data_IF_714318693052
#
_entry.id   IF_714318693052
#
_cell.length_a   1.000
_cell.length_b   1.000
_cell.length_c   1.000
_cell.angle_alpha   90.00
_cell.angle_beta   90.00
_cell.angle_gamma   90.00
#
_symmetry.space_group_name_H-M   'P 1'
#
loop_
_entity.id
_entity.type
_entity.pdbx_description
1 polymer ?
#
# COMPACT_ATOMS: atom_id res chain seq x y z
N UNK A 1 28.48 -14.49 18.33
CA UNK A 1 27.75 -13.46 17.99
C UNK A 1 28.46 -12.45 17.91
N UNK A 2 28.76 -11.24 17.54
CA UNK A 2 29.32 -9.85 18.06
C UNK A 2 27.79 -9.22 17.64
N UNK A 3 27.55 -8.58 18.92
CA UNK A 3 26.82 -7.74 18.58
C UNK A 3 27.37 -5.92 18.29
N UNK A 4 26.92 -5.76 18.15
CA UNK A 4 27.36 -3.81 17.51
C UNK A 4 26.55 -2.97 18.24
N UNK A 5 26.77 -2.67 18.94
CA UNK A 5 25.66 -1.67 19.76
C UNK A 5 26.40 0.18 19.25
N UNK A 6 25.15 0.60 18.57
CA UNK A 6 25.04 1.77 18.80
C UNK A 6 24.37 2.63 19.45
N UNK A 7 24.82 3.75 19.90
CA UNK A 7 24.54 4.73 21.20
C UNK A 7 23.61 5.96 20.52
N UNK A 8 22.80 6.46 20.75
CA UNK A 8 22.32 7.58 20.21
C UNK A 8 22.58 8.30 21.55
N UNK A 9 23.24 9.22 21.24
CA UNK A 9 23.33 10.45 22.32
C UNK A 9 22.61 11.04 22.83
N UNK A 10 21.75 11.01 22.42
CA UNK A 10 20.15 12.04 22.70
C UNK A 10 19.61 11.32 23.21
N UNK A 11 19.13 10.45 23.40
CA UNK A 11 17.74 9.46 23.73
C UNK A 11 18.17 7.91 24.58
N UNK A 12 19.27 7.85 25.48
CA UNK A 12 19.92 6.80 26.19
C UNK A 12 18.79 5.37 25.57
N UNK A 13 18.77 4.89 24.16
CA UNK A 13 18.23 4.21 23.58
C UNK A 13 18.99 3.09 22.87
N UNK A 14 19.51 1.72 23.65
CA UNK A 14 20.33 0.88 23.04
C UNK A 14 19.60 0.11 21.88
N UNK A 15 20.26 0.41 20.63
CA UNK A 15 19.41 0.08 19.67
C UNK A 15 20.85 -1.58 19.08
N UNK A 16 20.27 -2.79 19.23
CA UNK A 16 21.22 -3.88 18.84
C UNK A 16 20.93 -4.24 17.53
N UNK A 17 21.72 -4.14 16.63
CA UNK A 17 22.05 -4.60 15.21
C UNK A 17 22.89 -5.93 15.62
N UNK A 18 21.81 -6.94 15.18
CA UNK A 18 22.51 -8.14 14.60
C UNK A 18 23.57 -7.92 13.40
N UNK A 19 24.93 -8.33 13.89
CA UNK A 19 25.85 -8.12 12.97
C UNK A 19 25.48 -8.87 11.76
N UNK A 20 25.46 -7.69 10.57
CA UNK A 20 25.46 -8.32 8.87
C UNK A 20 26.92 -8.56 8.72
N UNK A 21 26.92 -10.16 8.22
CA UNK A 21 28.68 -10.43 8.35
C UNK A 21 29.35 -9.46 7.71
N UNK A 22 30.56 -10.07 8.11
CA UNK A 22 31.85 -9.29 7.36
C UNK A 22 32.12 -8.53 6.24
N UNK A 23 31.64 -6.89 6.59
CA UNK A 23 31.87 -5.92 5.55
C UNK A 23 32.22 -5.00 6.67
N UNK A 24 33.52 -4.96 7.74
CA UNK A 24 34.42 -3.65 7.89
C UNK A 24 36.24 -4.21 7.46
N UNK A 25 36.05 -3.71 6.46
CA UNK A 25 37.43 -2.89 5.88
C UNK A 25 37.63 -1.92 6.17
N UNK A 26 38.94 -1.54 7.25
CA UNK A 26 39.64 0.04 7.73
C UNK A 26 39.09 0.74 6.71
N UNK A 27 38.80 0.73 5.13
CA UNK A 27 38.85 2.06 4.45
C UNK A 27 37.41 2.58 4.03
N UNK A 28 36.45 2.41 4.43
CA UNK A 28 35.01 2.98 4.54
C UNK A 28 35.18 4.27 5.13
N UNK A 29 35.42 5.10 4.23
CA UNK A 29 35.16 7.02 4.02
C UNK A 29 33.89 7.18 4.71
N UNK A 30 33.51 8.02 5.10
CA UNK A 30 32.00 8.77 5.96
C UNK A 30 30.99 8.33 5.10
N UNK A 31 31.67 8.59 3.82
CA UNK A 31 30.09 8.23 3.12
C UNK A 31 30.11 6.83 3.33
N UNK A 32 30.77 5.52 3.32
CA UNK A 32 30.51 3.96 2.54
C UNK A 32 29.90 3.64 4.45
N UNK A 33 30.00 4.54 5.34
CA UNK A 33 29.48 4.24 6.49
C UNK A 33 28.07 4.82 6.78
N UNK A 34 27.97 6.09 5.98
CA UNK A 34 26.44 6.57 6.21
C UNK A 34 25.42 5.69 5.35
N UNK A 35 25.90 5.32 4.06
CA UNK A 35 25.00 4.55 2.87
C UNK A 35 25.25 3.10 3.89
N UNK A 36 26.12 2.82 4.22
CA UNK A 36 25.85 1.12 4.91
C UNK A 36 24.60 1.09 6.28
N UNK A 37 24.92 2.37 7.09
CA UNK A 37 23.85 2.42 8.29
C UNK A 37 22.52 3.18 7.95
N UNK A 38 22.33 4.07 6.78
CA UNK A 38 20.84 3.91 5.59
C UNK A 38 20.35 2.25 4.79
N UNK A 39 21.50 1.41 4.84
CA UNK A 39 20.26 0.27 3.91
C UNK A 39 20.49 -0.61 4.99
N UNK A 40 20.94 -0.27 6.46
CA UNK A 40 20.55 -1.30 7.74
C UNK A 40 19.44 -0.94 8.45
N UNK A 41 19.45 0.33 8.34
CA UNK A 41 17.67 1.13 9.02
C UNK A 41 17.01 0.81 8.44
N UNK A 42 16.77 1.01 6.67
CA UNK A 42 15.64 1.01 5.93
C UNK A 42 15.38 -0.79 5.82
N UNK A 43 16.55 -1.78 5.90
CA UNK A 43 16.08 -3.22 6.22
C UNK A 43 15.29 -3.69 7.41
N UNK A 44 15.92 -2.77 8.53
CA UNK A 44 15.33 -3.21 9.64
C UNK A 44 14.18 -2.79 9.73
N UNK A 45 13.64 -1.52 9.21
CA UNK A 45 12.42 -0.82 9.26
C UNK A 45 11.44 -1.55 8.13
N UNK A 46 11.81 -2.03 6.82
CA UNK A 46 10.89 -3.00 6.44
C UNK A 46 10.69 -4.49 6.67
N UNK A 47 11.24 -5.34 7.32
CA UNK A 47 11.24 -6.00 8.71
C UNK A 47 10.09 -5.46 9.47
N UNK A 48 10.18 -4.72 10.45
CA UNK A 48 9.31 -4.65 11.04
C UNK A 48 8.33 -3.74 10.82
N UNK A 49 7.88 -3.34 9.72
CA UNK A 49 6.65 -3.05 8.76
C UNK A 49 5.67 -4.16 8.60
N UNK A 50 6.99 -5.28 7.43
CA UNK A 50 6.43 -6.81 7.35
C UNK A 50 5.78 -7.66 8.43
N UNK A 51 6.06 -7.28 9.91
CA UNK A 51 5.64 -7.88 10.63
C UNK A 51 4.53 -7.29 11.16
N UNK A 52 4.59 -6.03 11.56
CA UNK A 52 3.39 -5.05 11.60
C UNK A 52 2.25 -5.44 10.95
N UNK A 53 2.30 -5.70 8.99
CA UNK A 53 1.13 -6.51 8.32
C UNK A 53 0.73 -7.88 8.62
N UNK A 54 1.94 -8.54 8.96
CA UNK A 54 1.21 -10.19 9.20
C UNK A 54 0.50 -9.99 10.79
N UNK A 55 0.70 -9.23 11.43
CA UNK A 55 0.11 -8.97 12.70
C UNK A 55 -1.05 -8.88 12.74
N UNK A 56 -1.41 -7.00 11.92
CA UNK A 56 -2.33 -6.41 11.67
C UNK A 56 -3.43 -7.41 10.61
N UNK A 57 -2.89 -8.12 9.98
CA UNK A 57 -3.96 -9.23 9.22
C UNK A 57 -4.08 -9.90 9.73
N UNK A 58 -4.15 -11.20 11.34
CA UNK A 58 -4.36 -12.17 11.81
C UNK A 58 -5.48 -11.87 12.25
N UNK A 59 -6.42 -13.06 11.38
CA UNK A 59 -7.90 -13.35 11.04
C UNK A 59 -8.26 -12.83 10.26
N UNK A 60 -8.16 -11.65 9.69
CA UNK A 60 -8.40 -10.86 8.12
C UNK A 60 -8.46 -12.12 6.86
N UNK A 61 -9.92 -12.46 6.39
CA UNK A 61 -9.73 -13.64 5.15
C UNK A 61 -9.53 -12.78 3.87
N UNK A 62 -10.19 -11.46 4.01
CA UNK A 62 -10.41 -11.04 3.06
C UNK A 62 -9.29 -9.48 2.42
N UNK A 63 -9.30 -8.94 1.64
CA UNK A 63 -9.14 -7.52 1.09
C UNK A 63 -10.20 -6.88 0.04
N UNK A 64 -10.00 -5.33 0.23
CA UNK A 64 -11.34 -4.88 -0.72
C UNK A 64 -10.67 -3.97 -1.12
N UNK A 65 -11.44 -3.84 -2.02
CA UNK A 65 -11.33 -2.70 -3.34
C UNK A 65 -12.10 -2.16 -4.03
N UNK A 66 -12.08 -1.19 -3.72
CA UNK A 66 -13.66 0.16 -4.31
C UNK A 66 -13.27 0.81 -5.92
N UNK A 67 -13.91 0.55 -6.73
CA UNK A 67 -13.22 1.75 -8.07
C UNK A 67 -14.61 2.12 -9.06
N UNK A 68 -14.55 2.84 -10.05
CA UNK A 68 -15.83 3.39 -10.69
C UNK A 68 -16.35 2.11 -11.27
N UNK A 69 -17.15 1.83 -11.91
CA UNK A 69 -17.49 1.15 -12.43
C UNK A 69 -17.21 0.94 -14.33
N UNK A 70 -16.52 1.78 -14.67
CA UNK A 70 -15.97 2.37 -15.88
C UNK A 70 -14.77 1.98 -15.97
N UNK A 71 -14.29 2.01 -14.35
CA UNK A 71 -12.48 1.00 -15.16
C UNK A 71 -12.51 -0.83 -14.93
N UNK A 72 -14.08 -1.11 -14.56
CA UNK A 72 -13.85 -2.83 -14.74
C UNK A 72 -13.11 -3.36 -15.72
N UNK A 73 -13.65 -2.75 -16.84
CA UNK A 73 -13.16 -3.28 -18.37
C UNK A 73 -11.69 -3.41 -18.28
N UNK A 74 -11.05 -2.04 -17.78
CA UNK A 74 -9.60 -2.00 -17.61
C UNK A 74 -9.17 -3.71 -16.63
N UNK A 75 -9.53 -3.33 -15.76
CA UNK A 75 -9.26 -4.16 -14.41
C UNK A 75 -9.46 -5.80 -15.14
N UNK A 76 -10.13 -6.02 -16.06
CA UNK A 76 -10.59 -7.58 -16.83
C UNK A 76 -9.72 -7.44 -17.45
N UNK A 77 -8.76 -6.60 -18.11
CA UNK A 77 -8.01 -6.76 -19.50
C UNK A 77 -6.53 -6.60 -18.92
N UNK A 78 -5.93 -5.88 -17.62
CA UNK A 78 -4.62 -5.43 -17.01
C UNK A 78 -4.58 -5.91 -15.85
N UNK A 79 -5.57 -6.59 -15.21
CA UNK A 79 -5.67 -6.69 -13.76
C UNK A 79 -5.31 -5.53 -12.76
N UNK A 80 -5.91 -5.72 -11.44
CA UNK A 80 -6.48 -4.58 -10.35
C UNK A 80 -4.35 -4.02 -10.11
N UNK A 81 -4.16 -3.15 -10.46
CA UNK A 81 -2.97 -2.13 -9.94
C UNK A 81 -2.58 -2.40 -11.56
N UNK A 82 -2.36 -3.14 -12.48
CA UNK A 82 -1.68 -3.52 -13.59
C UNK A 82 -1.89 -2.22 -14.95
N UNK A 83 -2.99 -1.47 -14.67
CA UNK A 83 -2.92 0.36 -14.97
C UNK A 83 -3.65 1.10 -14.47
N UNK A 84 -2.56 2.06 -13.94
CA UNK A 84 -3.30 3.25 -13.00
C UNK A 84 -4.39 4.48 -14.30
N UNK A 85 -5.26 4.50 -13.87
CA UNK A 85 -6.57 5.58 -14.69
C UNK A 85 -5.59 6.99 -14.99
N UNK A 86 -5.85 7.39 -15.64
CA UNK A 86 -5.52 8.93 -16.15
C UNK A 86 -5.99 9.37 -14.93
N UNK A 87 -7.69 9.42 -14.43
CA UNK A 87 -7.79 10.31 -13.10
C UNK A 87 -7.86 9.20 -12.06
N UNK A 88 -7.01 9.94 -11.19
CA UNK A 88 -6.28 9.40 -10.15
C UNK A 88 -7.54 9.94 -9.13
N UNK A 89 -8.29 9.06 -8.49
CA UNK A 89 -8.99 9.35 -7.41
C UNK A 89 -8.81 10.35 -6.02
N UNK A 90 -7.08 9.81 -6.27
CA UNK A 90 -6.52 10.63 -4.63
C UNK A 90 -5.12 11.68 -5.50
N UNK A 91 -4.79 12.68 -4.30
CA UNK A 91 -4.29 13.62 -5.08
C UNK A 91 -3.04 12.85 -4.28
N UNK A 92 -2.10 12.12 -5.09
CA UNK A 92 -0.92 11.88 -5.04
C UNK A 92 0.83 12.61 -4.41
N UNK A 93 0.63 14.17 -4.81
CA UNK A 93 1.65 14.96 -5.06
C UNK A 93 2.17 14.97 -3.49
N UNK A 94 3.17 15.12 -3.59
CA UNK A 94 4.49 14.88 -2.11
C UNK A 94 4.24 13.55 -1.40
N UNK A 95 3.95 12.97 -1.67
CA UNK A 95 2.99 11.16 -1.31
C UNK A 95 4.60 10.35 -1.77
N UNK A 96 4.96 9.53 -0.81
CA UNK A 96 5.74 8.33 -1.39
C UNK A 96 4.85 7.61 -2.77
N UNK A 97 3.44 7.88 -3.01
CA UNK A 97 2.97 7.11 -4.25
C UNK A 97 2.80 8.27 -5.17
N UNK A 98 3.27 9.14 -5.03
CA UNK A 98 3.40 10.12 -6.55
C UNK A 98 3.70 9.43 -7.85
N UNK A 99 4.79 8.86 -7.75
CA UNK A 99 5.43 8.27 -8.83
C UNK A 99 4.89 6.62 -8.89
N UNK A 100 4.33 6.05 -8.21
CA UNK A 100 3.44 4.79 -8.60
C UNK A 100 3.02 4.69 -10.23
N UNK A 101 4.03 3.19 -10.80
CA UNK A 101 3.38 3.21 -12.27
C UNK A 101 2.10 1.75 -12.20
N UNK A 102 2.27 1.13 -11.03
CA UNK A 102 1.27 0.29 -10.67
C UNK A 102 1.18 -0.16 -9.52
N UNK A 103 -0.07 -1.21 -8.52
CA UNK A 103 0.09 -1.37 -7.72
C UNK A 103 -2.09 -0.68 -7.24
N UNK A 104 -2.35 -1.16 -6.14
CA UNK A 104 -3.76 -0.38 -5.57
C UNK A 104 -3.68 -0.52 -4.20
N UNK A 105 -4.49 0.79 -3.64
CA UNK A 105 -4.83 0.12 -2.46
C UNK A 105 -5.99 -0.77 -2.05
N UNK A 106 -5.66 -1.38 -0.93
CA UNK A 106 -7.00 -2.57 -0.39
C UNK A 106 -7.47 -2.11 1.37
N UNK A 107 -8.32 -2.11 1.41
CA UNK A 107 -9.22 -2.22 3.01
C UNK A 107 -9.19 -3.60 3.47
N UNK A 108 -9.31 -3.51 4.86
CA UNK A 108 -9.65 -4.87 5.45
C UNK A 108 -11.31 -4.63 5.49
N UNK A 109 -11.99 -3.51 4.97
CA UNK A 109 -13.47 -3.77 5.43
C UNK A 109 -14.10 -3.01 4.08
N UNK A 110 -14.92 -3.44 3.41
CA UNK A 110 -16.00 -3.16 2.15
C UNK A 110 -16.05 -1.64 2.27
N UNK A 111 -17.08 -1.44 3.32
CA UNK A 111 -17.50 0.25 3.57
C UNK A 111 -16.53 0.96 3.83
N UNK A 112 -15.10 0.91 3.94
CA UNK A 112 -13.77 1.35 4.27
C UNK A 112 -13.44 1.72 2.59
N UNK A 113 -13.39 0.66 2.04
CA UNK A 113 -13.20 0.46 0.62
C UNK A 113 -13.99 1.26 -0.22
N UNK A 114 -15.24 1.48 0.15
CA UNK A 114 -16.76 2.05 -0.75
C UNK A 114 -15.96 3.75 -0.79
N UNK A 115 -15.98 3.99 0.82
CA UNK A 115 -16.37 5.27 1.32
C UNK A 115 -15.39 6.08 0.76
N UNK A 116 -13.80 5.02 0.29
CA UNK A 116 -12.52 6.05 0.04
C UNK A 116 -13.17 6.64 -1.69
N UNK A 117 -14.40 5.94 -2.33
CA UNK A 117 -14.30 6.13 -3.45
C UNK A 117 -15.59 7.39 -3.23
N UNK A 118 -16.03 7.35 -2.80
CA UNK A 118 -17.45 8.26 -2.54
C UNK A 118 -17.12 9.92 -2.11
N UNK A 119 -16.21 9.30 -1.17
CA UNK A 119 -15.96 11.11 -0.76
C UNK A 119 -14.67 11.36 -1.51
N UNK A 120 -14.10 10.54 -2.47
CA UNK A 120 -13.10 11.45 -3.58
C UNK A 120 -14.08 12.39 -4.76
N UNK A 121 -13.25 13.98 -4.25
CA UNK A 121 -14.00 15.40 -5.02
C UNK A 121 -13.73 14.80 -6.41
N UNK A 122 -12.37 13.48 -6.77
CA UNK A 122 -11.86 13.20 -8.48
C UNK A 122 -13.22 12.20 -9.00
N UNK A 123 -13.82 11.31 -8.03
CA UNK A 123 -14.83 10.23 -8.30
C UNK A 123 -16.53 11.27 -9.00
N UNK A 124 -16.81 12.59 -7.88
CA UNK A 124 -17.76 13.41 -8.23
C UNK A 124 -17.81 13.91 -9.30
N UNK A 125 -16.38 14.56 -9.56
CA UNK A 125 -15.94 15.06 -11.37
C UNK A 125 -16.24 13.89 -12.32
N UNK A 126 -15.70 12.51 -11.89
CA UNK A 126 -15.94 11.88 -13.48
C UNK A 126 -17.29 10.89 -12.98
N UNK A 127 -18.16 10.98 -12.35
CA UNK A 127 -19.54 11.22 -12.26
C UNK A 127 -20.41 11.85 -12.74
N UNK A 128 -20.25 13.36 -12.62
CA UNK A 128 -20.86 14.10 -13.48
C UNK A 128 -20.64 13.81 -14.91
N UNK A 129 -19.24 13.95 -15.49
CA UNK A 129 -18.68 13.59 -16.90
C UNK A 129 -19.51 12.56 -17.29
N UNK A 130 -19.30 11.24 -16.44
CA UNK A 130 -19.71 10.26 -17.16
C UNK A 130 -21.88 10.15 -17.36
N UNK A 131 -22.54 10.97 -16.34
CA UNK A 131 -23.47 11.08 -16.48
C UNK A 131 -23.87 11.83 -17.62
N UNK A 132 -22.87 13.39 -17.94
CA UNK A 132 -23.17 14.23 -18.99
C UNK A 132 -22.73 13.24 -20.37
N UNK A 133 -22.11 12.38 -20.50
CA UNK A 133 -21.82 11.57 -21.27
C UNK A 133 -22.88 10.20 -21.62
N UNK A 134 -23.39 10.07 -20.90
CA UNK A 134 -23.84 8.53 -21.05
C UNK A 134 -25.13 8.63 -20.69
N UNK A 135 -25.82 9.42 -20.42
CA UNK A 135 -27.40 9.20 -19.36
C UNK A 135 -27.53 8.27 -18.40
N UNK A 136 -26.78 8.42 -17.63
CA UNK A 136 -26.54 7.57 -16.51
C UNK A 136 -25.73 7.75 -15.61
N UNK A 137 -25.98 7.09 -14.40
CA UNK A 137 -25.40 7.50 -12.93
C UNK A 137 -23.88 6.38 -13.10
N UNK A 138 -22.50 6.69 -12.69
CA UNK A 138 -21.93 6.24 -12.41
C UNK A 138 -21.72 5.21 -11.17
N UNK A 139 -21.46 4.47 -11.22
CA UNK A 139 -22.15 3.21 -9.91
C UNK A 139 -20.17 3.04 -9.71
N UNK A 140 -20.51 2.68 -8.41
CA UNK A 140 -19.32 1.99 -7.56
C UNK A 140 -19.15 0.54 -7.96
N UNK A 141 -17.68 -0.10 -7.66
CA UNK A 141 -17.50 -1.70 -7.94
C UNK A 141 -16.91 -2.21 -6.53
N UNK A 142 -16.79 -3.06 -5.65
CA UNK A 142 -16.00 -3.83 -5.01
C UNK A 142 -15.88 -4.83 -4.94
N UNK A 143 -14.36 -4.98 -4.91
CA UNK A 143 -13.87 -6.31 -5.35
C UNK A 143 -13.27 -6.51 -3.94
N UNK A 144 -13.88 -7.85 -3.84
CA UNK A 144 -13.24 -8.83 -2.63
C UNK A 144 -11.69 -9.88 -3.10
N UNK A 145 -10.95 -9.58 -2.44
CA UNK A 145 -9.64 -10.32 -2.77
C UNK A 145 -9.83 -11.41 -1.29
N UNK A 146 -8.48 -12.28 -1.77
CA UNK A 146 -8.73 -13.72 -0.91
C UNK A 146 -6.92 -13.11 -0.55
N UNK A 147 -7.04 -12.67 0.99
CA UNK A 147 -5.28 -12.89 0.99
C UNK A 147 -4.65 -14.10 1.16
N UNK A 148 -4.85 -14.78 0.84
CA UNK A 148 -4.04 -16.32 0.51
C UNK A 148 -3.47 -16.55 -0.88
N UNK A 149 -4.41 -15.52 -1.83
CA UNK A 149 -4.32 -15.53 -3.49
C UNK A 149 -2.84 -14.61 -3.32
N UNK A 150 -3.17 -13.54 -2.48
CA UNK A 150 -1.36 -12.47 -2.77
C UNK A 150 -0.42 -12.70 -2.15
N UNK A 151 0.84 -12.31 -2.62
CA UNK A 151 1.69 -11.99 -2.34
C UNK A 151 1.97 -10.87 -1.61
N UNK A 152 2.29 -11.26 -0.12
CA UNK A 152 1.94 -10.37 1.03
C UNK A 152 3.42 -10.19 1.17
N UNK A 153 4.29 -10.06 0.31
CA UNK A 153 5.69 -9.35 0.42
C UNK A 153 5.40 -8.42 -0.12
N UNK A 154 4.52 -8.22 -1.02
CA UNK A 154 4.00 -6.54 -2.19
C UNK A 154 2.98 -6.03 -1.61
N UNK A 155 2.60 -6.16 -0.09
CA UNK A 155 1.75 -5.48 0.67
C UNK A 155 2.20 -4.77 1.72
N UNK A 156 1.92 -3.17 1.81
CA UNK A 156 2.41 -2.38 2.74
C UNK A 156 1.31 -1.80 3.59
N UNK A 157 1.87 -1.34 4.72
CA UNK A 157 0.69 -0.82 5.48
C UNK A 157 0.53 0.90 4.51
N UNK A 158 -0.49 1.71 4.36
CA UNK A 158 -0.50 2.42 3.46
C UNK A 158 -0.64 3.41 4.58
N UNK A 159 0.94 4.52 4.23
CA UNK A 159 1.68 5.23 5.31
C UNK A 159 1.21 7.11 5.40
N UNK A 160 -0.03 7.08 4.12
CA UNK A 160 -0.60 8.15 4.30
C UNK A 160 -2.19 8.45 4.77
N UNK A 161 -2.39 7.17 5.81
CA UNK A 161 -3.38 6.85 6.57
C UNK A 161 -3.05 7.24 7.75
N UNK A 162 -3.44 8.32 8.90
CA UNK A 162 -3.56 8.57 9.83
C UNK A 162 -4.00 6.76 10.36
N UNK A 163 -3.48 6.47 11.37
CA UNK A 163 -3.62 5.01 11.80
C UNK A 163 -4.16 5.46 13.22
N UNK A 164 -5.63 5.86 13.69
CA UNK A 164 -5.72 6.19 14.70
C UNK A 164 -6.42 4.56 15.31
N UNK A 165 -6.91 4.36 16.55
CA UNK A 165 -7.03 3.19 17.41
C UNK A 165 -8.47 2.49 16.50
N UNK A 166 -9.80 3.69 16.06
CA UNK A 166 -10.69 3.05 15.42
C UNK A 166 -10.89 2.80 14.06
N UNK A 167 -9.88 3.28 13.71
CA UNK A 167 -10.22 3.75 12.00
C UNK A 167 -9.05 2.35 11.23
N UNK A 168 -9.77 1.20 10.28
CA UNK A 168 -9.52 -0.09 9.96
C UNK A 168 -8.00 0.28 9.08
N UNK A 169 -6.93 -0.62 9.21
CA UNK A 169 -5.91 -0.01 8.39
C UNK A 169 -6.24 -0.38 6.65
N UNK A 170 -5.61 0.81 5.59
CA UNK A 170 -5.66 0.42 4.78
C UNK A 170 -4.19 -0.01 4.25
N UNK A 171 -3.93 -0.56 3.02
CA UNK A 171 -2.77 -1.37 2.45
C UNK A 171 -2.64 -0.94 0.99
N UNK A 172 -1.26 -0.62 1.35
CA UNK A 172 -0.94 -0.71 -0.49
C UNK A 172 -0.27 -2.19 -1.24
N UNK A 173 -0.55 -2.55 -1.82
CA UNK A 173 -0.23 -3.64 -3.04
C UNK A 173 0.76 -3.23 -4.08
N UNK A 174 1.85 -3.36 -3.96
CA UNK A 174 2.92 -3.09 -4.75
C UNK A 174 3.29 -4.05 -6.25
N UNK A 175 1.87 -4.46 -6.84
CA UNK A 175 1.96 -5.79 -7.72
C UNK A 175 0.62 -5.73 -8.45
N UNK A 176 0.31 -6.30 -9.50
CA UNK A 176 -0.54 -6.92 -10.07
C UNK A 176 -1.59 -8.02 -9.35
N UNK A 177 -2.83 -7.54 -9.10
CA UNK A 177 -4.29 -9.05 -8.72
C UNK A 177 -4.57 -9.34 -10.28
N UNK A 178 -4.64 -10.24 -10.55
CA UNK A 178 -5.08 -10.74 -11.78
C UNK A 178 -6.86 -10.37 -11.50
N UNK A 179 -7.33 -10.35 -13.01
CA UNK A 179 -8.86 -10.37 -12.62
C UNK A 179 -9.85 -11.27 -11.91
N UNK A 180 -9.00 -12.97 -12.34
CA UNK A 180 -9.46 -14.23 -11.41
C UNK A 180 -9.43 -14.20 -10.27
N UNK A 181 -8.73 -13.75 -9.87
CA UNK A 181 -8.15 -13.75 -8.48
C UNK A 181 -9.59 -12.74 -7.62
N UNK A 182 -10.26 -11.78 -8.49
CA UNK A 182 -11.12 -11.13 -7.59
C UNK A 182 -12.68 -11.11 -7.89
N UNK A 183 -13.18 -11.17 -6.67
CA UNK A 183 -14.54 -11.26 -6.34
C UNK A 183 -15.59 -10.04 -6.21
N UNK A 184 -16.49 -9.80 -7.42
CA UNK A 184 -17.49 -8.71 -7.78
C UNK A 184 -18.44 -8.78 -6.34
N UNK A 185 -18.50 -8.02 -5.07
CA UNK A 185 -19.50 -8.33 -3.82
C UNK A 185 -20.69 -7.14 -4.65
N UNK A 186 -20.55 -5.98 -5.37
CA UNK A 186 -21.43 -5.41 -5.10
C UNK A 186 -21.04 -4.23 -6.53
N UNK A 187 -22.35 -4.41 -7.05
CA UNK A 187 -22.13 -3.52 -8.41
C UNK A 187 -23.42 -1.89 -7.71
N UNK A 188 -23.39 -1.12 -7.47
CA UNK A 188 -24.46 0.00 -7.40
C UNK A 188 -24.25 1.10 -7.86
#
# INVERSE_FOLDING_TARGET
>A
MDKVVLTNRNNNKLITANKCDNIFSESLNYNGLQQLINECVDRCLKKYLRENVINFLNGVQYLYHATPACYVNSIKKYGLGGKIPNVRLWNYNGTPYEKIVQGCFLATDEYVAESYVENSEAFEELADMYEERYDKELSIVVFRIKIDDLNINLLSIDTNQQLDEETAPTYFYNGIIPFSQLQIMKLY
#
